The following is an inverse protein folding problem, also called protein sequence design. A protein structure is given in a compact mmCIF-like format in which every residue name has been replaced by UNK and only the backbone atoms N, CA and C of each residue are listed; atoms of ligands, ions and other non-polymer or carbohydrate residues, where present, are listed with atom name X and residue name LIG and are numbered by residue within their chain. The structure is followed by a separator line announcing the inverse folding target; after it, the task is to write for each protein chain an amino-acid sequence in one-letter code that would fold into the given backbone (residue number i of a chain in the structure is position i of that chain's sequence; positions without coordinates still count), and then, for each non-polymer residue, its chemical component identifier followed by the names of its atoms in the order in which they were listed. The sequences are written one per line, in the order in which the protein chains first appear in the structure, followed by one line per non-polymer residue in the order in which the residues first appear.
data_IF_240374489701
#
_entry.id   IF_240374489701
#
_cell.length_a   1.000
_cell.length_b   1.000
_cell.length_c   1.000
_cell.angle_alpha   90.00
_cell.angle_beta   90.00
_cell.angle_gamma   90.00
#
_symmetry.space_group_name_H-M   'P 1'
#
loop_
_entity.id
_entity.type
_entity.pdbx_description
1 polymer ?
#
# COMPACT_ATOMS: atom_id res chain seq x y z
N UNK A 1 -10.00 -34.49 5.98
CA UNK A 1 -9.67 -34.15 5.04
C UNK A 1 -8.89 -33.28 5.17
N UNK A 2 -9.30 -31.84 5.14
CA UNK A 2 -8.37 -30.57 5.35
C UNK A 2 -7.09 -30.71 5.72
N UNK A 3 -7.16 -31.14 6.57
CA UNK A 3 -6.26 -31.35 7.35
C UNK A 3 -4.86 -32.30 7.23
N UNK A 4 -5.56 -33.67 6.04
CA UNK A 4 -5.05 -34.75 5.38
C UNK A 4 -3.88 -34.10 3.40
N UNK A 5 -5.12 -33.17 3.38
CA UNK A 5 -4.66 -32.35 1.97
C UNK A 5 -3.60 -31.21 2.27
N UNK A 6 -3.45 -30.80 3.20
CA UNK A 6 -2.45 -29.70 3.88
C UNK A 6 -1.06 -31.07 4.35
N UNK A 7 -0.99 -32.17 4.66
CA UNK A 7 -0.08 -32.97 5.00
C UNK A 7 0.27 -33.93 3.53
N UNK A 8 -0.32 -33.26 2.58
CA UNK A 8 0.37 -34.13 1.41
C UNK A 8 -0.68 -35.43 1.04
N UNK A 9 -1.09 -35.93 1.87
CA UNK A 9 -1.31 -37.30 1.44
C UNK A 9 -2.84 -37.52 1.12
N UNK A 10 -3.41 -36.75 0.59
CA UNK A 10 -4.63 -36.67 -0.62
C UNK A 10 -4.33 -36.37 -1.22
N UNK A 11 -4.38 -37.24 -2.73
CA UNK A 11 -3.91 -36.97 -4.51
C UNK A 11 -5.31 -36.24 -5.61
N UNK A 12 -6.30 -36.86 -4.63
CA UNK A 12 -7.90 -36.79 -5.54
C UNK A 12 -8.94 -36.59 -4.46
N UNK A 13 -10.04 -35.63 -4.58
CA UNK A 13 -11.15 -35.16 -3.56
C UNK A 13 -11.87 -35.89 -4.70
N UNK A 14 -12.88 -36.91 -4.22
CA UNK A 14 -14.33 -37.54 -5.19
C UNK A 14 -15.55 -37.02 -4.51
N UNK A 15 -16.33 -36.05 -4.76
CA UNK A 15 -17.83 -36.03 -4.40
C UNK A 15 -18.90 -36.34 -5.17
N UNK A 16 -20.21 -36.39 -4.53
CA UNK A 16 -21.29 -37.01 -5.74
C UNK A 16 -21.53 -35.38 -6.12
N UNK A 17 -21.88 -34.39 -5.33
CA UNK A 17 -21.77 -33.65 -6.40
C UNK A 17 -21.40 -32.21 -5.67
N UNK A 18 -21.28 -30.97 -5.88
CA UNK A 18 -20.54 -30.09 -5.22
C UNK A 18 -21.16 -29.41 -3.98
N UNK A 19 -22.71 -29.52 -3.70
CA UNK A 19 -23.02 -29.48 -2.30
C UNK A 19 -22.42 -30.29 -0.59
N UNK A 20 -22.41 -31.40 -1.19
CA UNK A 20 -21.12 -31.80 -0.18
C UNK A 20 -19.99 -31.50 -0.03
N UNK A 21 -19.27 -30.77 -0.50
CA UNK A 21 -18.48 -29.73 -0.27
C UNK A 21 -18.23 -28.74 0.65
N UNK A 22 -19.70 -28.17 0.78
CA UNK A 22 -19.72 -26.97 1.82
C UNK A 22 -21.21 -25.92 1.18
N UNK A 23 -21.84 -25.78 1.99
CA UNK A 23 -22.81 -25.10 1.51
C UNK A 23 -22.40 -23.36 1.08
N UNK A 24 -21.48 -23.36 1.64
CA UNK A 24 -20.93 -21.67 0.92
C UNK A 24 -20.59 -21.87 0.02
N UNK A 25 -20.96 -21.28 -1.06
CA UNK A 25 -20.80 -21.37 -2.65
C UNK A 25 -19.09 -20.73 -2.69
N UNK A 26 -18.76 -19.37 -1.80
CA UNK A 26 -17.45 -18.57 -2.54
C UNK A 26 -16.31 -19.55 -1.31
N UNK A 27 -16.64 -20.68 -0.29
CA UNK A 27 -15.61 -21.69 0.00
C UNK A 27 -15.38 -22.32 -0.81
N UNK A 28 -16.18 -23.15 -1.29
CA UNK A 28 -16.35 -24.44 -2.60
C UNK A 28 -15.16 -23.84 -3.20
N UNK A 29 -15.65 -22.80 -3.85
CA UNK A 29 -14.77 -21.77 -5.00
C UNK A 29 -13.17 -21.93 -4.54
N UNK A 30 -13.07 -21.47 -3.41
CA UNK A 30 -11.64 -21.31 -2.66
C UNK A 30 -11.21 -22.60 -2.56
N UNK A 31 -11.90 -23.42 -2.12
CA UNK A 31 -10.83 -25.32 -2.24
C UNK A 31 -10.72 -25.41 -3.55
N UNK A 32 -12.09 -25.40 -4.73
CA UNK A 32 -11.74 -26.08 -6.03
C UNK A 32 -10.99 -25.16 -6.94
N UNK A 33 -10.78 -24.01 -6.88
CA UNK A 33 -9.96 -22.85 -7.66
C UNK A 33 -8.89 -22.78 -7.06
N UNK A 34 -8.53 -22.69 -5.21
CA UNK A 34 -7.35 -21.98 -5.34
C UNK A 34 -6.86 -22.86 -4.66
N UNK A 35 -7.16 -24.08 -3.25
CA UNK A 35 -6.29 -24.58 -2.44
C UNK A 35 -6.15 -25.61 -2.98
N UNK A 36 -6.65 -26.72 -3.66
CA UNK A 36 -6.76 -27.99 -4.65
C UNK A 36 -5.80 -27.63 -5.50
N UNK A 37 -5.99 -27.37 -6.46
CA UNK A 37 -5.03 -27.02 -7.41
C UNK A 37 -3.40 -26.29 -6.92
N UNK A 38 -3.00 -25.58 -5.91
CA UNK A 38 -1.92 -25.30 -5.26
C UNK A 38 -1.09 -26.34 -4.35
N UNK A 39 -2.02 -27.53 -4.32
CA UNK A 39 -1.59 -28.71 -3.51
C UNK A 39 -1.27 -29.57 -4.41
N UNK A 40 -2.02 -29.37 -5.95
CA UNK A 40 -1.69 -30.59 -6.83
C UNK A 40 -2.51 -31.51 -6.72
N UNK A 41 -3.91 -31.20 -5.98
CA UNK A 41 -5.37 -31.88 -5.81
C UNK A 41 -6.15 -32.43 -6.43
N UNK A 42 -6.62 -33.44 -7.55
CA UNK A 42 -7.35 -33.24 -8.57
C UNK A 42 -8.56 -32.81 -7.80
N UNK A 43 -9.64 -32.46 -8.45
CA UNK A 43 -11.02 -32.65 -7.54
C UNK A 43 -12.18 -32.87 -8.57
N UNK A 44 -13.18 -33.42 -8.47
CA UNK A 44 -14.15 -34.12 -9.10
C UNK A 44 -15.89 -34.27 -8.23
N UNK A 45 -16.80 -33.79 -9.16
CA UNK A 45 -18.27 -33.58 -8.69
C UNK A 45 -18.59 -34.51 -9.44
N UNK A 46 -19.17 -35.70 -9.28
CA UNK A 46 -19.70 -36.60 -10.38
C UNK A 46 -20.88 -36.42 -11.22
N UNK A 47 -21.87 -35.82 -9.86
CA UNK A 47 -23.37 -35.51 -10.77
C UNK A 47 -23.47 -34.01 -11.35
N UNK A 48 -22.35 -33.22 -10.90
CA UNK A 48 -22.12 -31.70 -11.73
C UNK A 48 -21.33 -32.11 -12.73
N UNK A 49 -20.64 -33.11 -13.24
CA UNK A 49 -19.43 -33.10 -14.30
C UNK A 49 -18.36 -32.32 -14.49
N UNK A 50 -18.14 -32.01 -13.19
CA UNK A 50 -16.74 -31.61 -12.96
C UNK A 50 -15.80 -32.44 -12.63
N UNK A 51 -14.85 -31.94 -13.29
CA UNK A 51 -13.37 -33.36 -12.96
C UNK A 51 -12.20 -31.63 -13.37
N UNK A 52 -11.33 -31.11 -12.43
CA UNK A 52 -10.37 -30.56 -12.26
C UNK A 52 -9.08 -31.00 -13.25
N UNK A 53 -9.12 -32.11 -13.91
CA UNK A 53 -8.07 -32.29 -15.08
C UNK A 53 -8.77 -32.67 -16.45
N UNK A 54 -10.03 -31.95 -16.45
CA UNK A 54 -10.54 -31.65 -17.82
C UNK A 54 -10.14 -30.53 -18.16
N UNK A 55 -9.52 -29.48 -17.22
CA UNK A 55 -9.83 -28.35 -17.44
C UNK A 55 -11.26 -27.47 -18.40
N UNK A 56 -11.99 -27.78 -18.13
CA UNK A 56 -13.53 -27.51 -18.06
C UNK A 56 -13.44 -26.05 -16.88
N UNK A 57 -13.83 -24.58 -17.83
CA UNK A 57 -13.93 -23.41 -17.52
C UNK A 57 -14.89 -22.82 -16.99
N UNK A 58 -16.32 -24.15 -16.59
CA UNK A 58 -17.03 -23.55 -16.03
C UNK A 58 -17.31 -22.77 -14.75
N UNK A 59 -16.64 -22.60 -14.04
CA UNK A 59 -15.89 -21.68 -13.07
C UNK A 59 -15.45 -20.49 -12.98
N UNK A 60 -15.08 -20.19 -14.41
CA UNK A 60 -14.54 -19.16 -14.36
C UNK A 60 -15.28 -17.74 -13.99
N UNK A 61 -16.43 -17.93 -14.48
CA UNK A 61 -17.76 -16.30 -13.48
C UNK A 61 -17.21 -16.59 -12.73
N UNK A 62 -17.43 -17.79 -11.43
CA UNK A 62 -17.07 -17.50 -9.92
C UNK A 62 -15.76 -16.96 -9.81
N UNK A 63 -14.59 -17.59 -10.02
CA UNK A 63 -13.16 -16.69 -9.99
C UNK A 63 -13.27 -15.22 -10.16
N UNK A 64 -13.63 -15.04 -11.08
CA UNK A 64 -14.03 -13.38 -11.38
C UNK A 64 -14.73 -12.76 -10.04
N UNK A 65 -15.77 -13.29 -9.86
CA UNK A 65 -16.68 -12.69 -8.63
C UNK A 65 -16.13 -13.19 -7.02
N UNK A 66 -15.20 -14.38 -7.04
CA UNK A 66 -14.22 -14.58 -6.09
C UNK A 66 -12.82 -13.17 -6.10
N UNK A 67 -12.30 -13.40 -6.81
CA UNK A 67 -11.58 -12.26 -7.14
C UNK A 67 -11.69 -10.65 -6.83
N UNK A 68 -12.63 -10.20 -7.25
CA UNK A 68 -13.53 -9.26 -7.14
C UNK A 68 -13.83 -9.12 -5.69
N UNK A 69 -14.24 -9.43 -5.27
CA UNK A 69 -14.89 -9.49 -3.37
C UNK A 69 -13.51 -10.15 -2.66
N UNK A 70 -12.53 -10.56 -2.88
CA UNK A 70 -11.28 -10.80 -2.40
C UNK A 70 -10.60 -8.99 -2.26
N UNK A 71 -10.65 -8.54 -3.64
CA UNK A 71 -10.14 -7.01 -3.71
C UNK A 71 -10.43 -6.03 -2.86
N UNK A 72 -12.47 -6.40 -3.19
CA UNK A 72 -12.76 -5.72 -1.51
C UNK A 72 -12.67 -5.40 -0.13
N UNK A 73 -12.48 -7.02 -0.01
CA UNK A 73 -12.34 -7.32 1.10
C UNK A 73 -11.15 -6.52 1.96
N UNK A 74 -10.19 -7.38 0.72
CA UNK A 74 -8.45 -6.56 1.18
C UNK A 74 -8.89 -5.20 1.69
N UNK A 75 -9.11 -4.57 0.63
CA UNK A 75 -9.35 -2.90 0.25
C UNK A 75 -10.53 -2.45 1.61
N UNK A 76 -11.42 -3.17 2.31
CA UNK A 76 -11.74 -2.48 3.75
C UNK A 76 -10.77 -3.43 4.67
N UNK A 77 -10.29 -3.86 4.51
CA UNK A 77 -9.27 -3.97 5.95
C UNK A 77 -8.22 -3.30 5.77
N UNK A 78 -7.07 -2.83 4.48
CA UNK A 78 -6.90 -1.60 4.54
C UNK A 78 -7.13 -0.34 4.81
N UNK A 79 -7.94 -0.25 4.38
CA UNK A 79 -8.89 1.19 5.25
C UNK A 79 -9.14 1.12 6.74
N UNK A 80 -9.37 -0.01 7.07
CA UNK A 80 -9.84 -0.26 9.09
C UNK A 80 -8.73 -0.01 9.64
N UNK A 81 -7.45 -0.42 8.42
CA UNK A 81 -6.04 -0.45 9.11
C UNK A 81 -5.60 1.12 9.23
N UNK A 82 -5.86 1.78 8.35
CA UNK A 82 -5.44 3.40 7.82
C UNK A 82 -6.43 4.16 9.17
N UNK A 83 -7.73 4.02 8.99
CA UNK A 83 -8.44 4.31 10.17
C UNK A 83 -7.88 4.51 11.38
N UNK A 84 -7.54 3.19 12.10
CA UNK A 84 -7.32 2.86 13.48
C UNK A 84 -5.82 3.70 13.33
N UNK A 85 -5.15 3.30 12.50
CA UNK A 85 -3.82 4.12 12.84
C UNK A 85 -3.97 5.57 13.17
N UNK A 86 -4.57 6.50 12.18
CA UNK A 86 -5.05 7.44 12.15
C UNK A 86 -5.75 8.17 13.60
N UNK A 87 -6.92 7.61 13.79
CA UNK A 87 -7.79 7.42 15.39
C UNK A 87 -6.60 7.29 16.40
N UNK A 88 -5.38 6.51 16.02
CA UNK A 88 -5.00 6.31 17.44
C UNK A 88 -3.74 7.38 17.38
N UNK A 89 -3.24 8.36 16.37
CA UNK A 89 -2.51 9.14 16.58
C UNK A 89 -1.23 9.07 16.35
N UNK A 90 -1.01 7.66 15.67
CA UNK A 90 -0.07 7.07 14.75
C UNK A 90 0.13 7.40 13.46
N UNK A 91 1.09 7.70 12.82
CA UNK A 91 1.43 8.03 11.19
C UNK A 91 0.95 6.96 10.63
N UNK A 92 0.66 7.31 9.29
CA UNK A 92 -0.33 6.77 8.22
C UNK A 92 1.35 6.22 7.70
N UNK A 93 2.40 7.21 7.48
CA UNK A 93 3.26 6.63 6.46
C UNK A 93 4.28 6.47 7.08
N UNK A 94 5.12 5.47 7.07
CA UNK A 94 6.65 5.01 7.68
C UNK A 94 7.75 6.39 7.35
N UNK A 95 7.55 7.80 6.44
CA UNK A 95 8.58 8.51 6.57
C UNK A 95 7.45 9.97 6.85
N UNK A 96 8.43 10.58 7.84
CA UNK A 96 8.02 12.01 8.04
C UNK A 96 7.99 12.68 6.95
N UNK A 97 6.96 13.97 6.73
CA UNK A 97 6.93 14.69 5.63
C UNK A 97 7.98 15.98 5.96
N UNK A 98 8.41 16.53 5.41
CA UNK A 98 9.58 17.69 5.33
C UNK A 98 9.05 18.77 6.60
N UNK A 99 9.67 18.94 7.21
CA UNK A 99 9.56 19.55 8.65
C UNK A 99 9.24 19.39 9.93
N UNK A 100 9.39 17.59 9.94
CA UNK A 100 9.27 16.63 10.90
C UNK A 100 10.18 15.36 10.82
N UNK A 101 10.45 15.33 11.80
CA UNK A 101 11.22 13.52 12.13
C UNK A 101 10.54 12.64 12.55
N UNK A 102 10.92 11.61 12.80
CA UNK A 102 10.77 10.52 13.13
C UNK A 102 10.97 10.34 14.47
N UNK A 103 10.01 10.42 15.69
CA UNK A 103 10.79 10.24 16.90
C UNK A 103 11.22 8.35 17.39
N UNK A 104 11.55 8.58 18.20
CA UNK A 104 11.56 6.89 19.06
C UNK A 104 10.37 6.14 19.40
N UNK A 105 9.11 6.67 19.53
CA UNK A 105 7.80 5.96 19.56
C UNK A 105 7.57 6.05 18.02
N UNK A 106 8.36 6.81 17.53
CA UNK A 106 7.06 6.35 16.19
C UNK A 106 6.57 7.43 15.69
N UNK A 107 6.58 8.20 16.35
CA UNK A 107 5.37 9.82 16.22
C UNK A 107 5.98 10.59 15.70
N UNK A 108 5.14 11.37 14.84
CA UNK A 108 6.35 12.61 14.22
C UNK A 108 6.21 13.91 15.03
N UNK A 109 7.65 14.19 15.08
CA UNK A 109 8.31 15.59 16.05
C UNK A 109 8.38 16.46 15.00
N UNK A 110 7.98 17.99 15.71
CA UNK A 110 8.87 19.00 14.56
C UNK A 110 10.23 18.55 14.57
N UNK A 111 10.70 19.40 13.20
CA UNK A 111 12.02 19.41 12.78
C UNK A 111 12.30 20.66 12.98
N UNK A 112 13.17 20.85 13.73
CA UNK A 112 13.57 22.41 14.51
C UNK A 112 13.81 23.37 13.19
N UNK A 113 15.04 22.62 12.21
CA UNK A 113 15.96 22.91 11.24
C UNK A 113 15.15 23.33 10.37
N UNK A 114 13.93 22.12 9.88
CA UNK A 114 12.85 22.30 8.69
C UNK A 114 12.11 23.00 8.84
N UNK A 115 11.48 23.19 9.93
CA UNK A 115 9.67 24.01 10.39
C UNK A 115 9.97 24.92 10.06
N UNK A 116 10.82 25.84 10.33
CA UNK A 116 10.95 27.38 10.10
C UNK A 116 11.56 28.11 8.52
N UNK A 117 11.76 26.68 7.39
CA UNK A 117 11.69 27.17 6.60
C UNK A 117 10.02 26.82 5.40
N UNK A 118 9.62 25.83 5.97
CA UNK A 118 8.05 25.33 5.59
C UNK A 118 7.18 26.89 6.40
N UNK A 119 7.36 27.09 7.62
CA UNK A 119 6.71 28.43 7.89
C UNK A 119 7.02 29.86 7.04
N UNK A 120 8.23 29.57 6.74
CA UNK A 120 8.26 30.91 5.15
C UNK A 120 8.02 30.34 4.44
N UNK A 121 7.44 29.32 3.62
CA UNK A 121 6.85 28.67 2.53
C UNK A 121 5.46 29.69 2.74
N UNK A 122 4.92 28.87 3.57
CA UNK A 122 3.10 29.05 4.14
C UNK A 122 3.28 31.00 4.15
N UNK A 123 4.25 31.58 4.87
CA UNK A 123 4.21 33.02 4.77
C UNK A 123 4.54 33.48 3.96
N UNK A 124 5.24 33.55 2.84
CA UNK A 124 5.35 33.80 0.91
C UNK A 124 4.46 33.26 0.13
N UNK A 125 3.46 32.41 0.67
CA UNK A 125 2.19 31.98 -0.08
C UNK A 125 1.06 33.10 0.34
N UNK A 126 1.15 33.32 1.66
CA UNK A 126 0.04 34.02 2.16
C UNK A 126 0.14 35.56 1.45
N UNK A 127 1.46 35.88 1.46
CA UNK A 127 1.89 37.20 0.89
C UNK A 127 1.89 37.05 -0.81
N UNK A 128 0.56 36.33 -1.27
CA UNK A 128 0.91 36.32 -2.90
C UNK A 128 1.40 35.47 -3.72
N UNK A 129 2.82 34.83 -3.04
CA UNK A 129 3.58 34.53 -4.32
C UNK A 129 3.57 33.26 -4.47
N UNK A 130 3.53 33.05 -5.53
CA UNK A 130 2.90 31.76 -6.55
C UNK A 130 4.15 30.99 -6.21
N UNK A 131 4.27 29.41 -6.59
CA UNK A 131 5.33 28.24 -6.16
C UNK A 131 6.71 28.22 -6.60
N UNK A 132 6.84 28.90 -7.87
CA UNK A 132 8.00 29.15 -8.44
C UNK A 132 8.33 30.44 -8.17
N UNK A 133 8.20 31.45 -7.52
CA UNK A 133 8.55 32.64 -6.70
C UNK A 133 8.98 32.17 -6.01
N UNK A 134 8.44 31.49 -5.04
CA UNK A 134 9.02 30.69 -3.57
C UNK A 134 10.46 29.94 -3.70
N UNK A 135 10.13 28.81 -4.36
CA UNK A 135 11.53 28.30 -4.75
C UNK A 135 12.85 29.04 -5.12
N UNK A 136 12.39 30.31 -6.20
CA UNK A 136 13.82 31.17 -6.47
C UNK A 136 13.77 32.31 -5.11
N UNK A 137 13.27 32.26 -4.33
CA UNK A 137 13.08 32.97 -3.35
C UNK A 137 13.99 32.11 -2.09
N UNK A 138 13.96 30.68 -2.14
CA UNK A 138 14.55 29.71 -1.34
C UNK A 138 16.06 29.79 -2.07
N UNK A 139 15.76 29.56 -3.51
CA UNK A 139 16.83 29.06 -3.85
C UNK A 139 18.45 30.20 -3.56
N UNK A 140 17.68 31.45 -3.93
CA UNK A 140 18.48 32.73 -4.14
C UNK A 140 19.19 32.70 -2.42
N UNK A 141 18.55 32.57 -1.39
CA UNK A 141 18.74 32.48 -0.02
C UNK A 141 19.74 31.26 0.87
N UNK A 142 19.97 30.25 -0.76
CA UNK A 142 21.06 29.29 -0.29
C UNK A 142 20.17 28.31 0.97
N UNK A 143 18.78 28.05 0.96
CA UNK A 143 18.27 27.00 1.79
C UNK A 143 18.72 25.74 1.37
N UNK A 144 18.61 24.48 2.51
CA UNK A 144 19.46 23.29 1.48
C UNK A 144 17.84 22.99 1.20
N UNK A 145 17.91 21.76 0.18
CA UNK A 145 16.64 21.51 -0.25
C UNK A 145 16.26 20.12 0.64
N UNK A 146 14.79 19.61 0.54
CA UNK A 146 14.86 18.54 1.55
C UNK A 146 15.72 17.52 0.98
N UNK A 147 15.87 17.38 0.15
CA UNK A 147 17.01 16.29 -0.44
C UNK A 147 18.23 16.61 0.19
N UNK A 148 18.70 17.59 0.20
CA UNK A 148 20.54 17.83 0.80
C UNK A 148 20.24 18.02 2.04
N UNK A 149 19.44 17.81 2.85
CA UNK A 149 19.18 17.77 4.24
C UNK A 149 19.19 16.77 4.58
N UNK A 150 18.33 15.71 4.44
CA UNK A 150 18.26 14.14 3.96
C UNK A 150 19.73 13.48 3.82
N UNK A 151 20.20 13.57 2.82
CA UNK A 151 21.89 13.26 3.06
C UNK A 151 22.58 13.62 3.78
N UNK A 152 22.51 15.37 4.38
CA UNK A 152 23.52 15.61 5.08
C UNK A 152 23.21 14.61 6.46
N UNK A 153 22.19 13.89 6.87
CA UNK A 153 21.69 13.13 8.04
C UNK A 153 22.30 11.72 8.06
N UNK A 154 21.27 11.27 6.87
CA UNK A 154 21.26 9.92 6.51
C UNK A 154 22.51 9.21 5.58
N UNK A 155 23.60 10.30 5.27
CA UNK A 155 23.98 9.90 3.94
C UNK A 155 23.42 9.37 2.75
N UNK A 156 21.81 9.75 2.88
CA UNK A 156 20.95 8.89 1.39
C UNK A 156 20.99 10.04 0.32
N UNK A 157 21.68 9.45 -0.57
CA UNK A 157 21.81 10.22 -2.11
C UNK A 157 20.39 10.14 -2.98
N UNK A 158 19.24 9.49 -2.64
CA UNK A 158 17.91 9.14 -2.99
C UNK A 158 17.48 10.44 -3.94
N UNK A 159 17.66 11.48 -3.09
CA UNK A 159 16.95 13.04 -3.68
C UNK A 159 17.62 13.75 -3.79
N UNK A 160 19.36 13.30 -2.66
CA UNK A 160 19.93 14.59 -3.42
C UNK A 160 21.07 14.67 -4.43
N UNK A 161 21.35 16.03 -5.21
CA UNK A 161 21.92 16.41 -6.54
C UNK A 161 23.17 17.08 -5.96
N UNK A 162 24.40 17.02 -6.13
CA UNK A 162 25.66 17.60 -5.98
C UNK A 162 25.27 19.06 -6.22
N UNK A 163 25.38 18.84 -7.58
CA UNK A 163 25.62 20.18 -8.84
C UNK A 163 24.46 21.52 -7.96
N UNK A 164 23.51 20.94 -7.46
CA UNK A 164 22.16 21.47 -6.96
C UNK A 164 21.64 21.51 -5.69
N UNK A 165 22.90 21.60 -4.27
CA UNK A 165 22.40 21.38 -2.95
C UNK A 165 20.88 22.34 -2.62
N UNK A 166 21.18 23.77 -3.21
CA UNK A 166 19.83 24.83 -2.77
C UNK A 166 19.33 24.74 -4.16
N UNK A 167 18.91 23.97 -4.77
CA UNK A 167 18.02 24.39 -6.31
C UNK A 167 16.53 24.42 -6.14
N UNK A 168 15.52 24.76 -5.36
CA UNK A 168 14.37 23.96 -4.98
C UNK A 168 13.68 24.21 -6.33
N UNK A 169 12.84 23.37 -6.63
CA UNK A 169 12.34 22.91 -7.20
C UNK A 169 10.70 23.28 -6.96
N UNK A 170 10.17 24.09 -8.10
CA UNK A 170 8.32 24.35 -7.80
C UNK A 170 7.74 23.51 -7.23
N UNK A 171 7.82 22.33 -7.93
CA UNK A 171 6.63 20.92 -7.63
C UNK A 171 7.43 20.54 -6.19
N UNK A 172 7.95 20.57 -5.60
CA UNK A 172 8.87 20.61 -4.53
C UNK A 172 8.10 21.51 -2.97
N UNK A 173 7.59 23.00 -3.63
CA UNK A 173 6.44 23.63 -2.86
C UNK A 173 5.58 23.50 -3.42
N UNK A 174 4.51 22.94 -4.18
CA UNK A 174 3.55 22.57 -4.56
C UNK A 174 2.82 21.48 -3.44
N UNK A 175 3.72 20.37 -3.36
CA UNK A 175 3.32 19.40 -2.93
C UNK A 175 3.84 19.95 -1.04
N UNK A 176 4.53 20.69 -0.63
CA UNK A 176 4.54 21.24 0.92
C UNK A 176 2.68 21.83 1.04
N UNK A 177 2.75 22.93 0.23
CA UNK A 177 1.62 23.30 0.23
C UNK A 177 -0.15 22.45 0.37
N UNK A 178 0.29 21.49 -0.26
CA UNK A 178 -1.22 20.91 -0.79
C UNK A 178 -1.15 20.14 -0.11
N UNK A 179 -0.02 19.49 1.15
CA UNK A 179 -0.39 18.64 2.72
C UNK A 179 -1.16 18.91 3.19
N UNK A 180 -2.29 18.31 3.63
CA UNK A 180 -3.42 18.35 4.63
C UNK A 180 -2.66 17.72 5.84
N UNK A 181 -1.75 17.57 6.18
CA UNK A 181 -0.98 16.72 7.30
C UNK A 181 -0.79 17.68 8.87
#
# INVERSE_FOLDING_TARGET
MLADIEAGKVGTVIVKDMSRLGRNYLQVGMYTDMIFPQRGVRFIAINDGVDSAQGDNDFAPLRNIFNEWMVRDTSKKIKAVFRSKGMSGKPITSQPVYGYLKGEDGRFIVDEEAAPVVKQIFSLCLAGNGPTKIARVLTEQQIPTPGTLEYRRTGSTRRYYPDYPYKWATNTIVHILERKE
#
